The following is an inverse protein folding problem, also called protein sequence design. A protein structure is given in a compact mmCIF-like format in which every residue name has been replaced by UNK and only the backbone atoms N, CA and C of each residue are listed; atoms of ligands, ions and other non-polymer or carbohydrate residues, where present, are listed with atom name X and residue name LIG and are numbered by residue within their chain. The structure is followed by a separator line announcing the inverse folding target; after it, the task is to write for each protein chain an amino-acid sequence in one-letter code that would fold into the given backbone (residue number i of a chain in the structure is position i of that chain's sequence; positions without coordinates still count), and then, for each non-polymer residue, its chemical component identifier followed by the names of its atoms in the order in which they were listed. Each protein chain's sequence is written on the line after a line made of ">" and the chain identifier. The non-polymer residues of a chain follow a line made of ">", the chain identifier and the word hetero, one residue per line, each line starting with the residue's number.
data_IF_413660364777
#
_entry.id   IF_413660364777
#
_cell.length_a   1.000
_cell.length_b   1.000
_cell.length_c   1.000
_cell.angle_alpha   90.00
_cell.angle_beta   90.00
_cell.angle_gamma   90.00
#
_symmetry.space_group_name_H-M   'P 1'
#
loop_
_entity.id
_entity.type
_entity.pdbx_description
1 polymer ?
#
# COMPACT_ATOMS: atom_id res chain seq x y z
N UNK A 1 23.81 3.46 7.39
CA UNK A 1 22.57 3.68 6.67
C UNK A 1 21.94 4.68 7.26
N UNK A 2 21.87 5.72 6.13
CA UNK A 2 21.28 7.11 6.42
C UNK A 2 20.00 7.44 6.52
N UNK A 3 19.79 8.39 6.70
CA UNK A 3 17.72 8.87 6.37
C UNK A 3 17.75 8.40 4.37
N UNK A 4 16.51 8.80 4.44
CA UNK A 4 16.22 8.83 2.66
C UNK A 4 14.44 9.85 2.82
N UNK A 5 14.71 10.30 1.56
CA UNK A 5 13.98 11.06 0.82
C UNK A 5 12.51 10.68 0.34
N UNK A 6 11.29 11.26 0.38
CA UNK A 6 10.57 11.17 -0.02
C UNK A 6 10.21 11.12 -1.62
N UNK A 7 10.00 10.74 -2.63
CA UNK A 7 10.16 10.53 -3.81
C UNK A 7 8.46 10.80 -4.63
N UNK A 8 8.01 11.71 -4.88
CA UNK A 8 6.32 11.50 -5.00
C UNK A 8 6.04 10.95 -6.16
N UNK A 9 6.64 10.36 -7.03
CA UNK A 9 6.91 9.37 -8.12
C UNK A 9 6.57 8.09 -7.82
N UNK A 10 7.02 7.80 -6.54
CA UNK A 10 6.85 6.05 -5.89
C UNK A 10 6.29 6.05 -4.36
N UNK A 11 5.67 5.06 -4.95
CA UNK A 11 5.04 4.56 -4.04
C UNK A 11 5.15 3.95 -2.51
N UNK A 12 6.26 3.58 -2.35
CA UNK A 12 6.78 2.43 -1.44
C UNK A 12 7.41 3.98 -0.68
N UNK A 13 7.74 5.14 -1.17
CA UNK A 13 8.68 6.03 -0.60
C UNK A 13 9.02 6.86 0.38
N UNK A 14 7.22 7.27 0.95
CA UNK A 14 7.12 8.14 1.85
C UNK A 14 7.22 6.55 2.93
N UNK A 15 6.63 5.90 3.40
CA UNK A 15 6.87 4.88 3.58
C UNK A 15 7.97 4.45 4.35
N UNK A 16 9.33 3.97 3.25
CA UNK A 16 10.58 4.05 3.47
C UNK A 16 11.39 5.28 4.05
N UNK A 17 11.24 7.03 3.75
CA UNK A 17 11.30 7.81 4.94
C UNK A 17 10.96 7.73 5.95
N UNK A 18 9.44 7.35 6.89
CA UNK A 18 9.38 7.88 7.81
C UNK A 18 9.73 6.54 8.18
N UNK A 19 9.38 5.17 8.34
CA UNK A 19 10.01 3.99 8.46
C UNK A 19 11.54 4.05 9.11
N UNK A 20 12.35 5.06 8.34
CA UNK A 20 13.65 5.46 8.76
C UNK A 20 13.61 6.63 9.61
N UNK A 21 12.89 7.81 9.16
CA UNK A 21 12.99 9.05 10.52
C UNK A 21 12.37 8.70 11.85
N UNK A 22 11.58 7.58 11.92
CA UNK A 22 11.30 7.29 13.39
C UNK A 22 12.43 6.61 13.93
N UNK A 23 13.16 5.53 13.14
CA UNK A 23 14.11 5.20 14.05
C UNK A 23 15.07 6.30 14.74
N UNK A 24 15.44 7.35 13.90
CA UNK A 24 16.18 8.28 14.15
C UNK A 24 15.65 9.21 15.18
N UNK A 25 14.52 9.07 15.57
CA UNK A 25 13.90 10.11 16.40
C UNK A 25 14.76 10.89 17.92
N UNK A 26 15.19 10.14 18.23
CA UNK A 26 16.48 10.58 19.48
C UNK A 26 17.73 11.31 19.09
N UNK A 27 18.04 10.94 17.91
CA UNK A 27 19.12 11.81 17.08
C UNK A 27 18.52 13.07 16.47
N UNK A 28 17.53 13.02 15.79
CA UNK A 28 17.00 14.46 15.51
C UNK A 28 16.47 15.35 17.37
N UNK A 29 16.19 14.77 18.56
CA UNK A 29 15.76 15.31 18.99
C UNK A 29 17.67 15.63 19.58
N UNK A 30 18.73 14.98 19.81
CA UNK A 30 19.89 15.31 20.10
C UNK A 30 20.52 16.70 19.01
N UNK A 31 20.01 16.56 18.01
CA UNK A 31 20.24 17.48 17.06
C UNK A 31 20.00 19.24 17.27
N UNK A 32 18.12 18.94 17.93
CA UNK A 32 18.16 20.04 18.08
C UNK A 32 18.77 21.00 19.31
N UNK A 33 19.24 19.91 19.99
CA UNK A 33 20.25 20.63 21.31
C UNK A 33 21.56 21.28 21.09
N UNK A 34 22.25 20.77 19.77
CA UNK A 34 23.17 20.97 19.24
C UNK A 34 23.39 21.65 18.63
N UNK A 35 22.51 21.66 17.36
CA UNK A 35 22.39 22.43 16.59
C UNK A 35 21.49 23.49 16.03
N UNK A 36 21.57 24.95 16.89
CA UNK A 36 20.84 26.02 16.88
C UNK A 36 20.05 26.14 15.76
N UNK A 37 20.75 26.05 14.79
CA UNK A 37 20.25 26.54 13.25
C UNK A 37 18.75 25.36 13.24
N UNK A 38 18.62 24.32 13.87
CA UNK A 38 17.94 23.05 13.44
C UNK A 38 16.71 23.38 14.17
N UNK A 39 15.91 24.22 13.42
CA UNK A 39 14.32 24.55 13.94
C UNK A 39 13.18 23.80 13.57
N UNK A 40 13.73 22.81 12.84
CA UNK A 40 12.19 21.90 12.21
C UNK A 40 12.06 20.44 13.21
N UNK A 41 12.50 20.47 14.40
CA UNK A 41 12.19 18.86 14.92
C UNK A 41 10.60 18.92 15.05
N UNK A 42 10.37 17.66 14.69
CA UNK A 42 8.50 17.30 15.07
C UNK A 42 8.25 17.22 16.55
N UNK A 43 7.50 17.84 16.85
CA UNK A 43 6.40 17.59 18.03
C UNK A 43 6.89 15.90 18.09
N UNK A 44 6.06 15.62 19.56
CA UNK A 44 5.79 13.86 19.76
C UNK A 44 4.77 13.98 19.40
N UNK A 45 3.21 14.93 19.24
CA UNK A 45 1.91 14.39 18.36
C UNK A 45 2.63 14.13 16.60
N UNK A 46 3.34 14.99 16.21
CA UNK A 46 4.11 14.47 14.51
C UNK A 46 4.62 13.64 14.70
N UNK A 47 5.44 13.02 15.60
CA UNK A 47 6.12 11.77 15.45
C UNK A 47 4.92 10.71 15.63
N UNK A 48 4.23 10.69 16.90
CA UNK A 48 2.58 9.61 16.69
C UNK A 48 1.82 9.77 15.34
N UNK A 49 1.62 10.83 14.80
CA UNK A 49 0.95 11.12 13.37
C UNK A 49 1.69 10.26 12.37
N UNK A 50 3.37 10.15 12.51
CA UNK A 50 4.22 9.95 11.74
C UNK A 50 3.96 8.18 11.71
N UNK A 51 3.79 7.18 12.63
CA UNK A 51 4.52 6.14 13.39
C UNK A 51 3.05 5.48 12.76
N UNK A 52 1.59 6.03 13.22
CA UNK A 52 0.65 5.88 12.45
C UNK A 52 0.60 5.98 10.74
N UNK A 53 0.40 6.47 10.07
CA UNK A 53 0.99 6.64 8.71
C UNK A 53 2.11 5.44 8.56
N UNK A 54 3.29 5.75 8.89
CA UNK A 54 4.23 4.69 8.40
C UNK A 54 3.49 3.29 8.66
N UNK A 55 2.76 2.76 9.41
CA UNK A 55 1.88 1.61 9.70
C UNK A 55 1.42 1.36 8.88
N UNK A 56 0.18 2.57 8.29
CA UNK A 56 -0.91 2.51 7.38
C UNK A 56 -0.18 1.82 6.10
N UNK A 57 0.86 2.77 5.85
CA UNK A 57 1.70 2.68 4.63
C UNK A 57 2.33 1.09 4.24
N UNK A 58 2.75 0.52 5.34
CA UNK A 58 3.55 -1.13 5.34
C UNK A 58 2.83 -1.55 4.04
N UNK A 59 1.71 -2.44 4.25
CA UNK A 59 1.52 -3.14 3.56
C UNK A 59 1.49 -2.80 1.84
N UNK A 60 1.56 -1.25 1.39
CA UNK A 60 1.81 -0.70 0.11
C UNK A 60 3.20 -1.01 0.07
N UNK A 61 4.20 -0.80 0.79
CA UNK A 61 5.32 -1.00 0.41
C UNK A 61 6.08 -2.67 0.51
N UNK A 62 5.82 -3.36 1.42
CA UNK A 62 5.83 -4.62 1.27
C UNK A 62 5.71 -5.52 -0.05
N UNK A 63 4.11 -4.82 -0.77
CA UNK A 63 4.02 -5.02 -1.80
C UNK A 63 4.35 -5.36 -3.03
N UNK A 64 4.75 -3.78 -2.83
CA UNK A 64 5.82 -3.16 -3.92
C UNK A 64 7.32 -3.84 -4.02
N UNK A 65 7.42 -4.22 -2.91
CA UNK A 65 8.59 -4.62 -2.72
C UNK A 65 8.46 -6.43 -3.50
N UNK A 66 7.77 -6.90 -3.39
CA UNK A 66 7.23 -8.03 -3.69
C UNK A 66 7.13 -8.06 -5.23
N UNK A 67 6.30 -7.26 -6.09
CA UNK A 67 6.05 -7.05 -7.05
C UNK A 67 6.95 -6.86 -8.22
N UNK A 68 8.30 -6.11 -7.44
CA UNK A 68 9.26 -5.85 -8.28
C UNK A 68 10.24 -6.33 -8.12
N UNK A 69 10.21 -7.65 -7.49
CA UNK A 69 10.95 -8.76 -8.03
C UNK A 69 11.38 -9.21 -9.44
N UNK A 70 12.35 -9.92 -9.95
CA UNK A 70 12.79 -9.87 -11.28
C UNK A 70 13.30 -11.48 -11.38
N UNK A 71 13.24 -11.99 -10.34
CA UNK A 71 13.65 -13.19 -10.00
C UNK A 71 12.59 -14.60 -10.36
N UNK A 72 11.52 -14.35 -9.95
CA UNK A 72 10.28 -15.19 -10.35
C UNK A 72 9.33 -14.44 -10.92
N UNK A 73 8.35 -15.39 -11.74
CA UNK A 73 7.41 -15.27 -12.01
C UNK A 73 6.17 -14.36 -10.61
N UNK A 74 5.97 -12.63 -11.32
CA UNK A 74 5.54 -11.93 -10.28
C UNK A 74 3.83 -11.89 -10.72
N UNK A 75 3.57 -12.16 -12.07
CA UNK A 75 2.48 -11.78 -12.26
C UNK A 75 1.22 -13.17 -11.68
N UNK A 76 1.70 -14.09 -11.49
CA UNK A 76 0.45 -14.35 -10.71
C UNK A 76 0.36 -14.25 -9.18
N UNK A 77 1.45 -13.92 -8.66
CA UNK A 77 1.24 -13.02 -7.38
C UNK A 77 0.60 -11.71 -7.62
N UNK A 78 0.21 -10.89 -8.46
CA UNK A 78 -0.01 -9.59 -8.74
C UNK A 78 -1.39 -9.44 -8.12
N UNK A 79 -2.55 -10.87 -8.71
CA UNK A 79 -3.78 -10.76 -8.59
C UNK A 79 -3.90 -10.81 -7.16
N UNK A 80 -3.35 -11.49 -6.15
CA UNK A 80 -3.68 -12.01 -4.43
C UNK A 80 -3.37 -10.49 -3.74
N UNK A 81 -2.03 -9.71 -4.57
CA UNK A 81 -1.71 -8.48 -3.86
C UNK A 81 -2.50 -7.57 -3.94
N UNK A 82 -2.85 -7.45 -4.61
CA UNK A 82 -3.82 -6.43 -5.26
C UNK A 82 -5.21 -6.25 -4.72
N UNK A 83 -5.85 -7.51 -4.61
CA UNK A 83 -6.83 -7.66 -3.62
C UNK A 83 -6.49 -7.51 -2.12
N UNK A 84 -5.40 -7.96 -1.81
CA UNK A 84 -5.05 -7.60 -0.31
C UNK A 84 -5.31 -6.13 0.33
N UNK A 85 -4.48 -5.25 -1.07
CA UNK A 85 -4.75 -4.07 -1.15
C UNK A 85 -6.09 -3.65 -0.98
N UNK A 86 -6.90 -3.80 -1.73
CA UNK A 86 -8.30 -3.09 -1.89
C UNK A 86 -9.33 -3.69 -0.10
N UNK A 87 -8.99 -4.44 0.02
CA UNK A 87 -9.49 -4.92 1.10
C UNK A 87 -8.56 -4.34 2.16
N UNK A 88 -7.38 -3.91 2.42
CA UNK A 88 -6.99 -3.01 3.71
C UNK A 88 -7.53 -1.66 2.85
N UNK A 89 -7.46 -0.68 2.08
CA UNK A 89 -8.23 0.25 1.76
C UNK A 89 -9.62 0.34 2.64
N UNK A 90 -10.39 -0.47 1.79
CA UNK A 90 -11.78 -1.19 2.67
C UNK A 90 -11.89 -0.89 4.40
N UNK A 91 -11.05 -1.95 4.66
CA UNK A 91 -11.29 -2.21 6.38
C UNK A 91 -11.14 -0.77 7.04
N UNK A 92 -9.96 0.16 6.14
CA UNK A 92 -9.66 1.75 6.63
C UNK A 92 -10.92 2.42 6.30
N UNK A 93 -11.94 2.61 5.49
CA UNK A 93 -12.60 3.33 4.55
C UNK A 93 -13.61 4.36 6.02
N UNK A 94 -13.74 3.50 6.94
CA UNK A 94 -14.37 4.18 8.16
C UNK A 94 -13.64 4.04 9.78
N UNK A 95 -12.44 4.44 9.22
CA UNK A 95 -11.48 4.84 10.07
C UNK A 95 -11.83 5.32 11.32
N UNK A 96 -11.95 5.33 12.69
CA UNK A 96 -11.90 6.14 13.41
C UNK A 96 -10.67 7.53 13.51
N UNK A 97 -9.80 6.85 12.87
CA UNK A 97 -8.80 8.38 12.45
C UNK A 97 -9.43 9.04 11.61
N UNK A 98 -9.31 10.29 11.45
CA UNK A 98 -10.16 11.30 10.65
C UNK A 98 -8.35 11.12 9.71
N UNK A 99 -7.63 11.17 9.71
CA UNK A 99 -6.41 11.14 8.74
C UNK A 99 -6.70 9.79 8.01
N UNK A 100 -6.82 9.10 8.65
CA UNK A 100 -6.20 7.90 7.86
C UNK A 100 -7.56 7.34 7.10
N UNK A 101 -8.77 8.33 7.28
CA UNK A 101 -9.97 8.23 6.75
C UNK A 101 -10.14 9.11 5.21
N UNK A 102 -9.15 10.59 6.06
CA UNK A 102 -8.99 11.27 4.68
C UNK A 102 -7.75 10.55 3.36
N UNK A 103 -6.95 9.97 3.76
CA UNK A 103 -5.92 9.22 2.82
C UNK A 103 -6.48 8.08 1.90
N UNK A 104 -7.49 7.27 2.89
CA UNK A 104 -7.97 6.04 1.91
C UNK A 104 -8.56 6.98 0.85
N UNK A 105 -9.96 7.56 0.75
CA UNK A 105 -10.81 8.38 -0.40
C UNK A 105 -9.89 8.46 -1.66
N UNK A 106 -8.42 9.81 -1.60
CA UNK A 106 -7.82 9.75 -3.02
C UNK A 106 -7.04 8.32 -2.71
N UNK A 107 -6.54 7.79 -2.31
CA UNK A 107 -5.75 6.47 -2.74
C UNK A 107 -6.73 5.07 -3.29
N UNK A 108 -7.91 5.13 -2.43
CA UNK A 108 -9.10 4.43 -3.41
C UNK A 108 -9.64 4.66 -5.07
N UNK A 109 -9.57 6.02 -5.21
CA UNK A 109 -10.03 6.70 -6.38
C UNK A 109 -8.76 6.14 -7.71
N UNK A 110 -7.65 6.19 -6.89
CA UNK A 110 -6.23 6.04 -7.69
C UNK A 110 -6.37 4.21 -8.11
N UNK A 111 -6.52 3.81 -6.85
CA UNK A 111 -6.45 1.85 -7.25
C UNK A 111 -7.46 1.80 -8.39
N UNK A 112 -8.82 2.46 -7.83
CA UNK A 112 -9.87 1.80 -8.70
C UNK A 112 -9.76 1.94 -10.33
N UNK A 113 -8.65 3.21 -10.55
CA UNK A 113 -8.53 3.66 -11.85
C UNK A 113 -7.24 2.75 -12.65
N UNK A 114 -6.33 2.55 -11.73
CA UNK A 114 -5.90 1.30 -12.19
C UNK A 114 -6.05 -0.04 -12.28
N UNK A 115 -7.28 -0.43 -11.64
CA UNK A 115 -8.17 -1.63 -11.55
C UNK A 115 -8.98 -1.64 -12.82
N UNK A 116 -9.49 -1.13 -13.11
CA UNK A 116 -9.86 -1.21 -14.42
C UNK A 116 -9.47 -1.57 -15.58
N UNK A 117 -7.71 -0.79 -15.63
CA UNK A 117 -7.09 -0.91 -16.55
C UNK A 117 -6.26 -2.20 -17.03
N UNK A 118 -5.81 -3.12 -15.67
CA UNK A 118 -5.30 -4.04 -15.51
C UNK A 118 -5.40 -5.55 -15.12
N UNK A 119 -7.56 -5.08 -14.50
CA UNK A 119 -7.94 -6.47 -13.84
C UNK A 119 -8.25 -7.83 -14.62
N UNK A 120 -8.32 -7.51 -15.97
CA UNK A 120 -8.74 -8.62 -16.99
C UNK A 120 -6.85 -9.42 -17.16
N UNK A 121 -6.12 -8.63 -17.45
CA UNK A 121 -4.57 -9.24 -17.57
C UNK A 121 -3.97 -10.18 -16.48
N UNK A 122 -4.26 -9.33 -15.45
CA UNK A 122 -4.20 -9.88 -13.74
C UNK A 122 -5.41 -11.40 -13.71
N UNK A 123 -6.44 -11.08 -14.05
CA UNK A 123 -7.16 -12.75 -13.83
C UNK A 123 -6.65 -13.90 -14.78
N UNK A 124 -6.17 -13.56 -16.05
CA UNK A 124 -5.57 -14.67 -17.00
C UNK A 124 -4.53 -14.84 -16.33
N UNK A 125 -3.66 -14.52 -15.79
CA UNK A 125 -2.45 -14.74 -14.87
C UNK A 125 -2.85 -15.86 -14.02
N UNK A 126 -3.78 -15.44 -13.22
CA UNK A 126 -4.40 -16.41 -12.25
C UNK A 126 -4.78 -17.53 -12.17
N UNK A 127 -5.65 -17.62 -13.74
CA UNK A 127 -6.13 -18.97 -14.42
C UNK A 127 -5.05 -19.69 -14.49
N UNK A 128 -3.70 -18.78 -15.25
CA UNK A 128 -2.69 -19.82 -15.51
C UNK A 128 -1.92 -20.56 -14.99
N UNK A 129 -2.08 -20.05 -13.37
CA UNK A 129 -1.43 -20.35 -12.19
C UNK A 129 -1.79 -22.23 -11.62
N UNK A 130 -1.42 -23.19 -12.09
CA UNK A 130 -2.53 -24.21 -11.42
C UNK A 130 -2.37 -24.36 -9.82
N UNK A 131 -1.62 -23.37 -9.14
CA UNK A 131 -1.86 -23.41 -7.93
C UNK A 131 -3.27 -22.63 -7.47
N UNK A 132 -3.52 -22.05 -7.82
CA UNK A 132 -4.62 -20.72 -7.79
C UNK A 132 -6.42 -21.79 -8.50
N UNK A 133 -7.14 -21.92 -7.98
CA UNK A 133 -8.33 -22.57 -9.08
C UNK A 133 -9.38 -21.62 -9.03
N UNK A 134 -10.27 -21.72 -10.13
CA UNK A 134 -11.66 -21.25 -10.51
C UNK A 134 -12.63 -20.46 -9.35
N UNK A 135 -12.87 -21.45 -8.17
CA UNK A 135 -13.07 -20.63 -7.01
C UNK A 135 -12.61 -19.69 -6.12
N UNK A 136 -11.27 -19.23 -5.56
CA UNK A 136 -10.87 -18.69 -5.44
C UNK A 136 -10.34 -17.46 -6.02
N UNK A 137 -10.84 -17.28 -7.36
CA UNK A 137 -10.85 -16.24 -8.15
C UNK A 137 -12.68 -15.64 -7.98
N UNK A 138 -13.31 -16.31 -8.19
CA UNK A 138 -14.92 -16.53 -7.72
C UNK A 138 -14.86 -15.67 -6.28
N UNK A 139 -14.39 -15.83 -5.34
CA UNK A 139 -14.17 -15.49 -3.71
C UNK A 139 -13.79 -14.32 -4.41
N UNK A 140 -12.54 -14.10 -4.65
CA UNK A 140 -12.36 -12.82 -5.10
C UNK A 140 -13.04 -11.50 -5.51
N UNK A 141 -13.35 -11.97 -6.99
CA UNK A 141 -14.03 -10.90 -7.72
C UNK A 141 -15.54 -10.66 -6.83
N UNK A 142 -16.10 -11.44 -5.98
CA UNK A 142 -17.58 -11.32 -5.41
C UNK A 142 -16.80 -10.09 -4.03
N UNK A 143 -16.04 -10.57 -3.16
CA UNK A 143 -15.60 -9.47 -2.63
C UNK A 143 -14.79 -8.30 -2.99
N UNK A 144 -14.23 -8.15 -3.96
CA UNK A 144 -14.28 -6.62 -4.75
C UNK A 144 -14.82 -6.01 -5.81
N UNK A 145 -16.41 -6.82 -6.60
CA UNK A 145 -17.46 -6.29 -6.53
C UNK A 145 -18.54 -7.27 -6.95
N UNK A 146 -18.97 -6.87 -5.44
CA UNK A 146 -20.49 -8.12 -5.58
C UNK A 146 -21.44 -7.93 -6.97
N UNK A 147 -21.28 -6.63 -7.76
CA UNK A 147 -22.47 -7.13 -8.22
C UNK A 147 -21.99 -7.18 -9.99
N UNK A 148 -20.75 -7.61 -9.93
CA UNK A 148 -20.39 -7.89 -11.08
C UNK A 148 -19.54 -9.53 -11.37
N UNK A 149 -19.57 -9.56 -10.15
CA UNK A 149 -18.31 -11.06 -9.87
C UNK A 149 -18.87 -12.40 -10.44
N UNK A 150 -20.21 -12.23 -11.28
CA UNK A 150 -20.72 -13.41 -12.73
C UNK A 150 -20.17 -13.28 -13.78
N UNK A 151 -20.47 -11.45 -14.29
CA UNK A 151 -19.86 -11.09 -15.50
C UNK A 151 -18.59 -11.46 -15.98
N UNK A 152 -17.27 -11.51 -14.88
CA UNK A 152 -15.82 -11.56 -15.08
C UNK A 152 -15.68 -12.85 -15.41
N UNK A 153 -16.24 -13.91 -14.44
CA UNK A 153 -15.95 -15.34 -14.57
C UNK A 153 -16.51 -15.76 -15.86
N UNK A 154 -17.28 -15.50 -16.69
CA UNK A 154 -17.80 -16.22 -17.80
C UNK A 154 -17.43 -15.43 -18.84
N UNK A 155 -16.36 -14.68 -19.15
CA UNK A 155 -15.96 -14.49 -20.03
C UNK A 155 -14.02 -14.53 -20.13
N UNK A 156 -13.80 -15.43 -18.90
CA UNK A 156 -12.43 -15.95 -19.02
C UNK A 156 -12.04 -17.37 -19.22
#
# INVERSE_FOLDING_TARGET
>A
AGLVLDVTTRWNSTHLMLSRAIKFKDVFRNLAEVEKSYKTLPSDLEWERGELICQFLQPFAEITKLISGSSYSTANLYFMQVWNIKMWLRDHEDSDDHIIREMVEPMQEKFDKYWEEFSDILAIAVVLDPRLKLPTLEFCYTALEPSSSKFHVSHI
#
